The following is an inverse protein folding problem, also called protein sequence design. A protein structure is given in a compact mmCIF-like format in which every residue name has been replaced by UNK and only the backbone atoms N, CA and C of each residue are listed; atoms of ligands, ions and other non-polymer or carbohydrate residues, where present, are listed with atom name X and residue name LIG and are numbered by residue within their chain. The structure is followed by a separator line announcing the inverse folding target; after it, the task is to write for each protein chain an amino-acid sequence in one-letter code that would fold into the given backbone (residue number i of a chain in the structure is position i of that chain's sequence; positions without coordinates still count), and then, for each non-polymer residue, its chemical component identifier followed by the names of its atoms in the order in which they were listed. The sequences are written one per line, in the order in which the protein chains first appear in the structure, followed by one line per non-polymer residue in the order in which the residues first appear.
data_IF_177414562114
#
_entry.id   IF_177414562114
#
_cell.length_a   1.000
_cell.length_b   1.000
_cell.length_c   1.000
_cell.angle_alpha   90.00
_cell.angle_beta   90.00
_cell.angle_gamma   90.00
#
_symmetry.space_group_name_H-M   'P 1'
#
loop_
_entity.id
_entity.type
_entity.pdbx_description
1 polymer ?
#
# COMPACT_ATOMS: atom_id res chain seq x y z
N UNK A 1 -6.61 -20.40 10.27
CA UNK A 1 -7.54 -19.87 9.28
C UNK A 1 -6.87 -20.76 8.47
N UNK A 2 -7.73 -21.50 8.17
CA UNK A 2 -7.46 -22.85 6.62
C UNK A 2 -7.25 -22.11 5.59
N UNK A 3 -6.17 -22.44 4.80
CA UNK A 3 -5.80 -22.21 3.16
C UNK A 3 -7.08 -22.38 2.17
N UNK A 4 -7.91 -23.34 2.68
CA UNK A 4 -9.25 -23.46 2.09
C UNK A 4 -9.85 -22.08 1.70
N UNK A 5 -10.42 -21.47 2.55
CA UNK A 5 -10.88 -20.31 2.68
C UNK A 5 -10.74 -19.01 1.40
N UNK A 6 -9.20 -19.11 1.20
CA UNK A 6 -8.48 -18.35 0.81
C UNK A 6 -8.39 -18.87 -0.85
N UNK A 7 -7.88 -19.91 -0.94
CA UNK A 7 -8.93 -20.89 -2.30
C UNK A 7 -9.99 -20.80 -3.04
N UNK A 8 -11.11 -21.25 -1.78
CA UNK A 8 -12.81 -20.56 -2.02
C UNK A 8 -12.52 -19.26 -2.69
N UNK A 9 -11.81 -18.02 -1.93
CA UNK A 9 -12.23 -16.53 -2.18
C UNK A 9 -11.64 -16.40 -3.88
N UNK A 10 -10.21 -16.68 -4.08
CA UNK A 10 -9.47 -16.97 -5.44
C UNK A 10 -10.50 -17.44 -5.99
N UNK A 11 -11.02 -18.28 -6.12
CA UNK A 11 -12.17 -19.25 -7.25
C UNK A 11 -13.50 -18.56 -7.28
N UNK A 12 -13.84 -17.67 -6.08
CA UNK A 12 -14.98 -16.98 -6.62
C UNK A 12 -14.65 -15.74 -7.23
N UNK A 13 -14.08 -15.39 -7.43
CA UNK A 13 -13.12 -14.05 -7.55
C UNK A 13 -13.04 -14.25 -9.27
N UNK A 14 -12.55 -15.16 -9.92
CA UNK A 14 -11.93 -15.44 -10.95
C UNK A 14 -13.67 -16.06 -11.65
N UNK A 15 -14.72 -16.34 -11.15
CA UNK A 15 -16.01 -17.21 -11.79
C UNK A 15 -16.78 -15.31 -11.99
N UNK A 16 -17.08 -14.65 -11.14
CA UNK A 16 -17.20 -13.30 -11.40
C UNK A 16 -16.86 -12.71 -12.08
N UNK A 17 -15.27 -12.53 -12.53
CA UNK A 17 -14.40 -12.27 -13.76
C UNK A 17 -15.27 -12.96 -15.04
N UNK A 18 -15.00 -14.18 -15.10
CA UNK A 18 -15.64 -14.96 -16.25
C UNK A 18 -17.19 -14.45 -16.85
N UNK A 19 -17.80 -14.09 -15.63
CA UNK A 19 -19.72 -13.94 -15.72
C UNK A 19 -19.22 -12.26 -16.29
N UNK A 20 -18.35 -11.51 -16.37
CA UNK A 20 -18.59 -10.41 -16.81
C UNK A 20 -18.90 -8.98 -16.28
N UNK A 21 -18.98 -9.47 -14.86
CA UNK A 21 -18.70 -8.58 -13.63
C UNK A 21 -17.52 -7.78 -13.34
N UNK A 22 -17.22 -6.82 -14.17
CA UNK A 22 -16.23 -5.78 -14.17
C UNK A 22 -15.67 -5.66 -12.57
N UNK A 23 -14.55 -5.56 -12.69
CA UNK A 23 -13.83 -5.15 -11.31
C UNK A 23 -14.28 -3.89 -10.73
N UNK A 24 -15.40 -3.23 -10.96
CA UNK A 24 -16.26 -2.28 -11.16
C UNK A 24 -17.15 -2.23 -10.22
N UNK A 25 -17.41 -3.77 -9.47
CA UNK A 25 -18.04 -3.70 -7.61
C UNK A 25 -17.90 -2.41 -7.26
N UNK A 26 -19.30 -1.70 -7.63
CA UNK A 26 -18.78 -0.41 -6.83
C UNK A 26 -18.61 -0.06 -5.49
N UNK A 27 -17.56 0.80 -5.05
CA UNK A 27 -17.22 0.86 -3.68
C UNK A 27 -18.50 0.50 -2.58
N UNK A 28 -19.40 0.54 -2.38
CA UNK A 28 -20.19 0.08 -2.19
C UNK A 28 -20.19 -1.89 -1.70
N UNK A 29 -20.73 -1.99 -2.65
CA UNK A 29 -20.64 -3.75 -2.72
C UNK A 29 -18.99 -4.44 -2.41
N UNK A 30 -18.23 -3.92 -2.46
CA UNK A 30 -16.97 -4.82 -1.95
C UNK A 30 -17.00 -4.41 -0.22
N UNK A 31 -17.57 -3.36 -0.12
CA UNK A 31 -17.88 -2.88 1.64
C UNK A 31 -18.52 -4.30 2.08
N UNK A 32 -19.50 -5.01 1.60
CA UNK A 32 -20.79 -5.41 1.77
C UNK A 32 -20.53 -6.50 2.11
N UNK A 33 -19.74 -7.10 0.50
CA UNK A 33 -18.87 -8.41 0.52
C UNK A 33 -17.89 -8.48 1.83
N UNK A 34 -16.89 -7.80 2.34
CA UNK A 34 -16.16 -7.77 2.76
C UNK A 34 -16.79 -7.90 4.98
N UNK A 35 -17.59 -7.34 4.93
CA UNK A 35 -18.43 -6.85 5.96
C UNK A 35 -18.63 -8.47 6.32
N UNK A 36 -19.84 -9.03 4.81
CA UNK A 36 -20.20 -10.57 5.39
C UNK A 36 -19.37 -11.77 5.21
N UNK A 37 -17.91 -11.40 5.09
CA UNK A 37 -16.92 -12.59 4.74
C UNK A 37 -15.97 -12.16 6.18
N UNK A 38 -16.18 -10.99 6.58
CA UNK A 38 -16.05 -10.46 8.08
C UNK A 38 -14.04 -9.96 8.11
N UNK A 39 -13.98 -9.65 6.12
CA UNK A 39 -12.47 -9.41 5.79
C UNK A 39 -12.56 -7.60 5.79
N UNK A 40 -11.28 -7.08 6.09
CA UNK A 40 -10.62 -5.76 6.27
C UNK A 40 -10.39 -5.55 4.85
N UNK A 41 -11.35 -4.32 3.94
CA UNK A 41 -10.35 -3.83 2.66
C UNK A 41 -9.38 -2.85 2.71
N UNK A 42 -8.33 -3.45 2.56
CA UNK A 42 -7.08 -2.19 2.81
C UNK A 42 -7.74 -0.84 2.13
N UNK A 43 -7.96 0.03 2.58
CA UNK A 43 -7.75 1.56 1.55
C UNK A 43 -7.19 1.94 0.50
N UNK A 44 -5.95 1.18 0.51
CA UNK A 44 -5.27 1.27 -0.87
C UNK A 44 -5.03 -0.28 -0.89
N UNK A 45 -5.66 -0.70 -2.55
CA UNK A 45 -5.44 -2.14 -3.34
C UNK A 45 -4.75 -1.94 -4.26
N UNK A 46 -3.70 -0.83 -4.17
CA UNK A 46 -2.30 -1.25 -4.50
C UNK A 46 -1.21 -1.91 -4.04
N UNK A 47 -1.02 -3.08 -4.14
CA UNK A 47 0.43 -4.16 -3.57
C UNK A 47 1.12 -2.89 -3.23
N UNK A 48 1.94 -3.30 -2.27
CA UNK A 48 3.34 -2.54 -1.64
C UNK A 48 4.21 -2.22 -2.83
N UNK A 49 4.44 -3.19 -3.08
CA UNK A 49 6.05 -3.01 -4.28
C UNK A 49 5.49 -2.49 -5.29
N UNK A 50 3.80 -2.50 -6.23
CA UNK A 50 3.52 -1.51 -6.97
C UNK A 50 3.23 -0.02 -7.00
N UNK A 51 3.00 0.41 -5.70
CA UNK A 51 2.97 1.85 -5.49
C UNK A 51 3.99 2.41 -5.62
N UNK A 52 4.15 3.81 -5.93
CA UNK A 52 5.04 4.88 -6.64
C UNK A 52 5.07 5.80 -4.85
N UNK A 53 4.13 5.77 -3.87
CA UNK A 53 4.66 6.28 -2.60
C UNK A 53 4.07 5.18 -1.63
N UNK A 54 5.13 5.43 -0.33
CA UNK A 54 5.16 5.02 1.12
C UNK A 54 5.05 5.79 1.68
N UNK A 55 4.48 5.27 3.06
CA UNK A 55 5.05 5.48 4.48
C UNK A 55 6.16 5.34 4.26
N UNK A 56 7.14 5.88 5.68
CA UNK A 56 9.17 5.53 5.83
C UNK A 56 8.81 3.61 6.41
N UNK A 57 7.92 3.49 7.46
CA UNK A 57 7.72 2.16 7.47
C UNK A 57 7.67 1.18 6.54
N UNK A 58 6.25 1.42 5.64
CA UNK A 58 6.19 0.61 4.31
C UNK A 58 7.65 1.00 3.48
N UNK A 59 8.29 1.83 3.32
CA UNK A 59 9.98 2.13 2.03
C UNK A 59 10.79 1.27 3.04
N UNK A 60 10.62 1.39 4.19
CA UNK A 60 11.87 0.85 4.62
C UNK A 60 11.51 -1.38 4.60
N UNK A 61 10.06 -1.57 4.81
CA UNK A 61 9.85 -2.84 4.29
C UNK A 61 10.26 -3.18 2.31
N UNK A 62 9.65 -2.40 2.18
CA UNK A 62 9.87 -2.64 0.44
C UNK A 62 11.14 -2.73 -0.03
N UNK A 63 12.11 -1.91 0.71
CA UNK A 63 13.87 -1.38 -0.01
C UNK A 63 14.13 -2.20 0.55
N UNK A 64 14.43 -3.01 1.81
CA UNK A 64 14.93 -4.12 2.94
C UNK A 64 15.77 -3.10 3.54
N UNK A 65 15.44 -1.66 4.31
CA UNK A 65 16.68 -1.32 4.64
C UNK A 65 15.70 -0.94 5.93
N UNK A 66 16.89 -0.42 6.78
CA UNK A 66 16.28 0.33 8.46
C UNK A 66 15.37 1.36 8.55
N UNK A 67 14.31 1.36 8.97
CA UNK A 67 13.39 2.24 9.43
C UNK A 67 13.86 3.79 10.47
N UNK A 68 14.78 3.06 11.32
CA UNK A 68 15.26 4.35 12.01
C UNK A 68 16.29 5.09 11.04
N UNK A 69 17.08 4.38 10.43
CA UNK A 69 18.46 4.80 8.96
C UNK A 69 17.28 6.10 8.07
N UNK A 70 15.65 5.24 7.96
CA UNK A 70 15.27 6.37 6.77
C UNK A 70 14.37 7.60 7.77
N UNK A 71 14.20 7.13 8.78
CA UNK A 71 13.71 8.99 9.78
C UNK A 71 14.41 9.51 9.89
N UNK A 72 16.36 9.29 10.69
CA UNK A 72 17.09 9.81 10.35
C UNK A 72 17.43 10.89 9.46
N UNK A 73 17.31 10.37 8.38
CA UNK A 73 17.49 11.01 6.84
C UNK A 73 16.53 11.49 6.30
N UNK A 74 15.61 11.38 6.89
CA UNK A 74 14.14 12.25 6.81
C UNK A 74 14.14 13.23 7.62
N UNK A 75 15.01 13.49 8.59
CA UNK A 75 14.61 14.34 9.60
C UNK A 75 15.75 15.11 9.48
N UNK A 76 17.55 14.80 9.15
CA UNK A 76 18.29 15.41 8.60
C UNK A 76 17.85 16.59 6.79
N UNK A 77 16.98 15.88 6.39
CA UNK A 77 16.70 16.20 5.30
C UNK A 77 16.99 16.12 3.96
N UNK A 78 18.04 14.43 4.60
CA UNK A 78 18.60 14.11 3.07
C UNK A 78 17.71 13.27 2.49
N UNK A 79 16.53 12.96 2.75
CA UNK A 79 15.72 12.08 2.09
C UNK A 79 13.97 13.16 2.15
N UNK A 80 13.99 13.48 1.03
CA UNK A 80 13.01 14.43 0.90
C UNK A 80 11.79 13.75 1.13
N UNK A 81 10.70 14.24 2.05
CA UNK A 81 9.62 13.59 2.34
C UNK A 81 8.05 14.54 1.85
N UNK A 82 6.85 13.86 1.34
CA UNK A 82 6.29 14.66 1.75
C UNK A 82 4.74 14.02 2.80
N UNK A 83 3.79 15.47 3.00
CA UNK A 83 2.29 14.80 4.20
C UNK A 83 1.21 14.91 3.14
N UNK A 84 0.78 13.66 2.61
CA UNK A 84 -0.77 13.88 2.10
C UNK A 84 -1.83 14.72 3.00
N UNK A 85 -2.54 15.36 2.74
CA UNK A 85 -3.43 16.01 3.18
C UNK A 85 -4.86 14.67 3.28
N UNK A 86 -5.14 14.53 4.40
CA UNK A 86 -6.28 13.96 4.50
C UNK A 86 -7.79 14.18 4.29
N UNK A 87 -8.66 13.70 4.30
CA UNK A 87 -9.86 13.89 3.64
C UNK A 87 -10.43 15.18 4.66
N UNK A 88 -9.57 15.39 5.88
CA UNK A 88 -10.24 16.43 6.62
C UNK A 88 -9.49 17.68 6.58
N UNK A 89 -8.52 17.52 6.00
CA UNK A 89 -7.40 18.99 5.31
C UNK A 89 -6.13 18.60 6.28
N UNK A 90 -6.15 18.05 7.24
CA UNK A 90 -5.17 17.82 8.43
C UNK A 90 -3.83 17.18 7.41
N UNK A 91 -2.50 17.57 7.83
CA UNK A 91 -1.64 16.60 7.38
C UNK A 91 -1.37 15.21 8.36
N UNK A 92 -1.31 14.37 7.05
CA UNK A 92 -1.23 12.87 7.34
C UNK A 92 0.22 12.33 7.83
N UNK A 93 0.55 11.01 7.67
CA UNK A 93 1.96 10.27 8.01
C UNK A 93 2.85 10.95 6.88
N UNK A 94 4.28 10.95 7.34
CA UNK A 94 5.31 11.36 6.15
C UNK A 94 5.09 10.58 5.02
N UNK A 95 5.22 10.38 3.72
CA UNK A 95 5.00 9.66 2.71
C UNK A 95 7.12 9.68 2.02
N UNK A 96 7.34 9.17 1.60
CA UNK A 96 8.35 8.98 0.29
C UNK A 96 7.96 8.81 -1.34
N UNK A 97 8.21 9.12 -2.09
CA UNK A 97 8.16 8.35 -3.19
C UNK A 97 9.22 7.59 -3.79
N UNK A 98 9.04 6.70 -4.63
CA UNK A 98 9.83 5.81 -5.72
C UNK A 98 11.04 6.75 -5.87
N UNK A 99 10.92 7.50 -6.99
CA UNK A 99 11.67 8.45 -7.75
C UNK A 99 13.20 8.65 -6.12
N UNK A 100 12.17 9.41 -4.95
CA UNK A 100 13.42 9.84 -4.13
C UNK A 100 13.87 8.63 -3.68
N UNK A 101 13.22 7.68 -3.08
CA UNK A 101 13.86 6.42 -2.32
C UNK A 101 15.08 5.97 -3.10
N UNK A 102 14.89 5.84 -4.47
CA UNK A 102 15.80 5.14 -5.76
C UNK A 102 17.05 6.15 -5.44
N UNK A 103 16.80 7.49 -5.53
CA UNK A 103 17.53 8.47 -5.83
C UNK A 103 18.22 8.89 -4.34
N UNK A 104 17.87 8.34 -3.26
CA UNK A 104 18.61 8.07 -1.85
C UNK A 104 19.44 6.70 -2.09
N UNK A 105 19.45 6.22 -2.25
CA UNK A 105 19.67 4.58 -2.26
C UNK A 105 21.02 4.42 -3.31
N UNK A 106 20.64 5.10 -4.33
CA UNK A 106 22.24 5.24 -5.39
C UNK A 106 23.24 6.08 -4.62
N UNK A 107 23.26 6.69 -3.61
CA UNK A 107 24.55 7.54 -2.97
C UNK A 107 25.13 6.24 -2.11
N UNK A 108 24.54 5.42 -1.72
CA UNK A 108 25.42 4.13 -0.94
C UNK A 108 25.92 2.68 -1.60
N UNK A 109 25.75 3.03 -3.35
CA UNK A 109 25.91 1.92 -4.00
C UNK A 109 27.06 1.79 -4.48
N UNK A 110 28.11 3.11 -4.21
CA UNK A 110 29.30 3.41 -4.68
C UNK A 110 30.34 2.12 -3.66
#
# INVERSE_FOLDING_TARGET
MSETKILEHVAMMTELRNQGVRAETTQGVRRDIARQLGVRIPGNQTPLNERDSWTLPDAAKVFGVDYEALRIAANLGLLTTYRPRTRRGTLGRRHVTRAEMNRYLSQFEE
#
